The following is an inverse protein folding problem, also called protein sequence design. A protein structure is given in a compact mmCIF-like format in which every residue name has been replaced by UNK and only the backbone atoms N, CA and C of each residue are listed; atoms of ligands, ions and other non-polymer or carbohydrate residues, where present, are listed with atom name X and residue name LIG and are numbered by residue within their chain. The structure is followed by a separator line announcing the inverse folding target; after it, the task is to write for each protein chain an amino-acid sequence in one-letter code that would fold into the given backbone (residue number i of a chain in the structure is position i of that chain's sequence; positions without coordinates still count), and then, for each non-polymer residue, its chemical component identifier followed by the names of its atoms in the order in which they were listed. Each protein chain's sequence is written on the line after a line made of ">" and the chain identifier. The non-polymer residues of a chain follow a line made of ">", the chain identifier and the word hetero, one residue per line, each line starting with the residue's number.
data_IF_195029129129
#
_entry.id   IF_195029129129
#
_cell.length_a   1.000
_cell.length_b   1.000
_cell.length_c   1.000
_cell.angle_alpha   90.00
_cell.angle_beta   90.00
_cell.angle_gamma   90.00
#
_symmetry.space_group_name_H-M   'P 1'
#
loop_
_entity.id
_entity.type
_entity.pdbx_description
1 polymer ?
#
# COMPACT_ATOMS: atom_id res chain seq x y z
N UNK A 1 8.96 27.03 -9.32
CA UNK A 1 10.09 26.89 -11.01
C UNK A 1 10.47 25.66 -10.34
N UNK A 2 11.05 25.93 -9.09
CA UNK A 2 11.86 24.74 -8.22
C UNK A 2 10.96 22.98 -8.27
N UNK A 3 9.24 23.38 -7.35
CA UNK A 3 8.66 22.31 -7.17
C UNK A 3 8.34 21.57 -8.38
N UNK A 4 8.06 21.94 -9.72
CA UNK A 4 8.05 21.06 -11.12
C UNK A 4 9.05 20.88 -11.85
N UNK A 5 10.26 21.16 -11.12
CA UNK A 5 11.52 21.06 -11.77
C UNK A 5 11.95 19.71 -10.69
N UNK A 6 11.59 19.65 -9.72
CA UNK A 6 11.72 18.44 -8.65
C UNK A 6 11.10 17.51 -8.32
N UNK A 7 9.41 18.17 -8.99
CA UNK A 7 8.86 16.85 -9.08
C UNK A 7 9.24 15.96 -10.37
N UNK A 8 9.45 17.10 -11.69
CA UNK A 8 9.94 16.43 -12.76
C UNK A 8 11.18 15.52 -12.62
N UNK A 9 12.15 15.68 -11.25
CA UNK A 9 13.01 14.75 -11.40
C UNK A 9 12.78 13.39 -10.60
N UNK A 10 12.12 14.09 -9.93
CA UNK A 10 11.22 12.79 -9.08
C UNK A 10 10.54 11.74 -9.87
N UNK A 11 9.95 12.34 -10.66
CA UNK A 11 9.24 11.55 -11.54
C UNK A 11 10.04 11.39 -12.55
N UNK A 12 11.27 11.61 -13.43
CA UNK A 12 12.54 10.91 -13.58
C UNK A 12 13.23 9.55 -13.08
N UNK A 13 13.08 10.18 -11.90
CA UNK A 13 13.87 9.07 -10.89
C UNK A 13 12.84 7.88 -11.09
N UNK A 14 11.42 8.25 -10.31
CA UNK A 14 10.47 7.18 -10.79
C UNK A 14 10.06 6.39 -11.93
N UNK A 15 10.14 7.37 -13.17
CA UNK A 15 10.46 7.34 -14.60
C UNK A 15 11.55 6.19 -14.88
N UNK A 16 12.83 6.66 -14.16
CA UNK A 16 13.72 5.50 -13.84
C UNK A 16 13.28 4.19 -13.85
N UNK A 17 12.18 4.40 -12.95
CA UNK A 17 11.70 2.88 -13.06
C UNK A 17 10.59 2.45 -14.09
N UNK A 18 10.51 3.20 -14.91
CA UNK A 18 9.81 3.42 -16.25
C UNK A 18 10.88 3.37 -17.06
N UNK A 19 11.81 3.97 -17.33
CA UNK A 19 13.03 4.03 -18.36
C UNK A 19 13.72 2.51 -18.52
N UNK A 20 13.20 1.84 -18.98
CA UNK A 20 13.49 0.72 -20.52
C UNK A 20 12.65 1.13 -21.19
N UNK A 21 12.84 2.44 -22.19
CA UNK A 21 12.24 2.49 -23.53
C UNK A 21 10.69 2.54 -23.46
N UNK A 22 10.19 4.28 -24.18
CA UNK A 22 8.55 4.31 -24.29
C UNK A 22 7.63 3.32 -24.45
N UNK A 23 6.41 3.21 -24.04
CA UNK A 23 5.57 2.41 -24.25
C UNK A 23 4.88 2.27 -25.57
N UNK A 24 5.72 1.28 -26.37
CA UNK A 24 5.27 0.56 -27.19
C UNK A 24 5.68 -1.27 -27.03
N UNK A 25 4.55 -1.83 -27.67
CA UNK A 25 4.29 -3.23 -27.56
C UNK A 25 3.62 -3.82 -26.12
N UNK A 26 2.52 -3.29 -26.10
CA UNK A 26 1.84 -4.38 -25.41
C UNK A 26 1.39 -5.62 -26.59
N UNK A 27 2.04 -6.24 -26.12
CA UNK A 27 1.99 -7.68 -27.70
C UNK A 27 3.23 -8.73 -26.96
N UNK A 28 4.58 -8.75 -26.36
CA UNK A 28 5.07 -9.27 -26.32
C UNK A 28 5.32 -10.20 -24.55
N UNK A 29 5.35 -11.46 -24.61
CA UNK A 29 5.19 -12.27 -23.25
C UNK A 29 6.13 -11.84 -22.47
N UNK A 30 7.20 -11.54 -23.00
CA UNK A 30 8.44 -10.93 -22.18
C UNK A 30 8.03 -9.13 -21.28
N UNK A 31 6.97 -8.39 -21.64
CA UNK A 31 6.93 -7.05 -21.00
C UNK A 31 6.08 -7.50 -20.17
N UNK A 32 4.99 -8.08 -20.29
CA UNK A 32 4.43 -8.53 -19.23
C UNK A 32 4.52 -8.96 -18.13
N UNK A 33 5.74 -10.19 -18.15
CA UNK A 33 6.48 -10.30 -17.17
C UNK A 33 7.53 -9.04 -16.35
N UNK A 34 7.77 -8.39 -17.41
CA UNK A 34 8.54 -6.98 -16.72
C UNK A 34 7.94 -6.22 -16.38
N UNK A 35 6.58 -6.03 -16.41
CA UNK A 35 5.34 -4.99 -15.86
C UNK A 35 5.26 -5.88 -14.14
N UNK A 36 4.84 -7.08 -14.91
CA UNK A 36 4.47 -8.27 -13.23
C UNK A 36 5.48 -7.68 -12.14
N UNK A 37 6.87 -8.25 -12.43
CA UNK A 37 8.17 -7.94 -11.47
C UNK A 37 7.85 -6.70 -10.93
N UNK A 38 7.59 -5.84 -11.86
CA UNK A 38 7.91 -4.07 -11.10
C UNK A 38 6.74 -3.76 -10.13
N UNK A 39 5.25 -4.33 -10.52
CA UNK A 39 4.08 -3.97 -10.11
C UNK A 39 4.18 -4.77 -8.66
N UNK A 40 4.16 -5.88 -8.45
CA UNK A 40 4.49 -6.63 -7.29
C UNK A 40 5.75 -5.98 -6.39
N UNK A 41 6.58 -5.60 -6.41
CA UNK A 41 8.17 -4.85 -5.95
C UNK A 41 7.03 -3.86 -5.70
N UNK A 42 6.74 -2.94 -5.75
CA UNK A 42 6.28 -1.82 -5.28
C UNK A 42 5.50 -1.52 -3.77
N UNK A 43 4.30 -2.42 -3.44
CA UNK A 43 4.08 -2.24 -2.24
C UNK A 43 4.71 -2.71 -0.77
N UNK A 44 6.10 -3.61 -1.18
CA UNK A 44 6.71 -4.36 -0.30
C UNK A 44 7.59 -2.95 -0.02
N UNK A 45 8.44 -2.92 -0.48
CA UNK A 45 9.09 -0.85 -1.05
C UNK A 45 8.67 0.04 -0.84
N UNK A 46 7.51 0.30 -1.05
CA UNK A 46 6.29 1.45 0.07
C UNK A 46 6.53 1.23 2.10
N UNK A 47 6.24 -0.21 2.12
CA UNK A 47 5.95 -0.39 3.06
C UNK A 47 7.19 -0.19 4.14
N UNK A 48 8.30 -0.71 3.55
CA UNK A 48 10.15 -0.22 4.31
C UNK A 48 10.54 1.31 4.20
N UNK A 49 9.84 2.13 3.40
CA UNK A 49 10.05 3.61 3.38
C UNK A 49 9.28 4.43 4.10
N UNK A 50 7.85 4.25 4.01
CA UNK A 50 6.60 5.14 5.63
C UNK A 50 7.57 5.36 6.82
N UNK A 51 8.26 4.14 7.60
CA UNK A 51 8.22 4.27 8.93
C UNK A 51 9.64 5.09 8.83
N UNK A 52 10.44 5.70 7.46
CA UNK A 52 11.31 6.36 7.84
C UNK A 52 11.49 7.28 7.29
N UNK A 53 10.25 7.96 6.71
CA UNK A 53 9.96 9.16 6.09
C UNK A 53 8.93 9.39 7.46
N UNK A 54 8.33 9.31 7.90
CA UNK A 54 7.43 9.43 8.92
C UNK A 54 7.93 10.39 9.90
N UNK A 55 9.08 10.66 10.21
CA UNK A 55 9.60 11.71 11.51
C UNK A 55 9.56 13.47 10.49
N UNK A 56 10.01 13.29 9.24
CA UNK A 56 10.51 14.22 8.11
C UNK A 56 9.01 14.65 8.43
N UNK A 57 8.00 14.04 7.50
CA UNK A 57 6.83 14.30 7.92
C UNK A 57 5.82 14.55 8.61
N UNK A 58 6.32 14.98 10.22
CA UNK A 58 5.92 14.82 11.21
C UNK A 58 6.26 16.31 11.44
N UNK A 59 7.54 16.89 10.75
CA UNK A 59 8.20 17.99 10.78
C UNK A 59 7.68 18.77 10.02
N UNK A 60 7.40 18.43 8.80
CA UNK A 60 6.62 19.13 8.19
C UNK A 60 5.40 19.82 8.76
N UNK A 61 4.36 18.84 8.95
CA UNK A 61 3.41 19.45 9.69
C UNK A 61 2.96 20.46 10.84
N UNK A 62 4.23 19.93 11.73
CA UNK A 62 4.17 20.80 12.56
C UNK A 62 4.78 22.46 12.10
N UNK A 63 5.81 22.51 11.72
CA UNK A 63 5.86 23.32 10.69
C UNK A 63 5.06 24.18 9.85
N UNK A 64 4.03 23.89 9.30
CA UNK A 64 2.97 24.14 8.80
C UNK A 64 2.20 24.87 9.57
N UNK A 65 1.59 24.05 10.59
CA UNK A 65 1.01 24.81 11.98
C UNK A 65 1.32 25.96 12.24
N UNK A 66 2.68 25.83 13.29
CA UNK A 66 3.17 27.09 13.06
C UNK A 66 2.99 28.09 12.64
N UNK A 67 3.55 27.71 11.60
CA UNK A 67 3.47 29.10 10.69
C UNK A 67 1.90 29.57 10.39
N UNK A 68 0.92 28.68 10.08
CA UNK A 68 -0.42 28.76 9.54
C UNK A 68 -1.06 29.23 10.49
N UNK A 69 -0.77 29.57 12.13
CA UNK A 69 -0.65 29.70 13.32
C UNK A 69 -0.83 31.62 13.31
N UNK A 70 0.68 31.65 13.36
CA UNK A 70 0.85 32.59 13.26
C UNK A 70 0.67 34.18 12.14
N UNK A 71 0.47 33.65 10.70
CA UNK A 71 -0.17 33.71 9.49
C UNK A 71 -1.76 34.21 9.94
N UNK A 72 -2.52 33.71 10.47
CA UNK A 72 -4.13 34.13 11.02
C UNK A 72 -4.20 34.45 11.54
N UNK A 73 -3.25 34.73 12.67
CA UNK A 73 -3.88 35.33 14.05
C UNK A 73 -3.24 37.19 13.86
N UNK A 74 -2.14 37.25 12.56
CA UNK A 74 -1.62 38.67 12.93
C UNK A 74 -2.44 38.99 11.33
N UNK A 75 -3.18 38.27 10.71
CA UNK A 75 -3.79 39.03 9.46
C UNK A 75 -5.39 39.57 9.85
N UNK A 76 -6.32 38.27 10.69
CA UNK A 76 -7.43 38.61 10.90
C UNK A 76 -7.69 38.47 12.40
N UNK A 77 -7.32 39.88 13.15
CA UNK A 77 -7.87 39.57 14.75
C UNK A 77 -8.93 39.45 15.38
N UNK A 78 -10.00 39.66 14.60
CA UNK A 78 -11.68 40.28 15.13
C UNK A 78 -12.43 39.33 14.27
N UNK A 79 -11.83 38.16 13.61
CA UNK A 79 -12.63 37.25 13.28
C UNK A 79 -14.04 35.95 14.41
N UNK A 80 -14.32 35.48 13.73
CA UNK A 80 -15.73 34.80 14.64
C UNK A 80 -15.10 33.23 14.61
N UNK A 81 -15.29 32.66 15.48
CA UNK A 81 -15.29 31.36 15.59
C UNK A 81 -15.68 30.81 14.09
N UNK A 82 -14.85 30.03 13.32
CA UNK A 82 -15.69 29.39 11.97
C UNK A 82 -14.79 28.68 11.64
N UNK A 83 -15.23 27.04 10.83
CA UNK A 83 -14.49 26.21 10.68
C UNK A 83 -13.79 25.92 9.33
N UNK A 84 -13.88 27.31 8.57
CA UNK A 84 -12.81 27.84 7.48
C UNK A 84 -12.08 28.22 8.38
N UNK A 85 -11.41 29.16 9.15
CA UNK A 85 -10.48 29.52 10.03
C UNK A 85 -9.63 28.76 9.96
N UNK A 86 -9.98 27.15 10.58
CA UNK A 86 -8.74 26.05 10.79
C UNK A 86 -8.61 25.53 9.06
N UNK A 87 -9.85 25.59 8.10
CA UNK A 87 -9.22 25.06 7.19
C UNK A 87 -7.84 26.43 6.56
N UNK A 88 -8.26 27.49 7.00
CA UNK A 88 -7.27 28.58 6.27
C UNK A 88 -5.74 28.32 6.99
N UNK A 89 -5.72 27.42 8.05
CA UNK A 89 -4.55 27.57 9.12
C UNK A 89 -3.89 26.46 8.44
N UNK A 90 -4.52 25.73 7.67
CA UNK A 90 -4.07 24.36 6.94
C UNK A 90 -3.55 24.35 5.48
N UNK A 91 -4.76 24.76 5.03
CA UNK A 91 -4.76 24.92 3.49
C UNK A 91 -3.92 25.86 2.71
N UNK A 92 -3.60 27.19 3.28
CA UNK A 92 -2.85 28.17 2.55
C UNK A 92 -1.27 27.85 3.05
N UNK A 93 -1.01 27.16 4.01
CA UNK A 93 0.78 26.97 3.92
C UNK A 93 0.69 25.97 3.07
N UNK A 94 -0.09 24.74 2.80
CA UNK A 94 0.04 23.71 2.19
C UNK A 94 0.36 24.09 0.71
N UNK A 95 -0.69 24.63 0.03
CA UNK A 95 -0.04 25.32 -1.29
C UNK A 95 0.64 25.94 -1.49
N UNK A 96 1.15 26.62 -0.41
CA UNK A 96 2.98 27.53 -0.62
C UNK A 96 3.69 26.71 -0.60
N UNK A 97 3.84 25.56 -0.42
CA UNK A 97 4.69 24.69 -0.43
C UNK A 97 4.67 23.92 -1.57
N UNK A 98 3.77 24.19 -2.37
CA UNK A 98 3.89 23.50 -4.21
C UNK A 98 4.12 25.06 -4.76
N UNK A 99 4.25 25.79 -4.02
CA UNK A 99 4.55 26.92 -5.10
C UNK A 99 3.86 28.57 -4.97
N UNK A 100 2.58 27.91 -4.69
CA UNK A 100 1.25 29.26 -4.61
C UNK A 100 1.56 30.32 -3.74
N UNK A 101 1.68 31.22 -4.04
CA UNK A 101 2.15 32.50 -3.37
C UNK A 101 0.89 33.34 -3.23
N UNK A 102 0.42 33.75 -2.35
CA UNK A 102 -1.19 34.24 -2.18
C UNK A 102 -0.52 35.81 -2.16
N UNK A 103 0.05 36.77 -3.41
CA UNK A 103 0.27 38.05 -2.95
C UNK A 103 -0.55 38.74 -2.94
N UNK A 104 -1.70 38.87 -2.98
CA UNK A 104 -2.77 39.79 -2.85
C UNK A 104 -3.31 40.42 -1.10
N UNK A 105 -2.46 38.89 -0.38
CA UNK A 105 -3.02 39.21 0.94
C UNK A 105 -1.59 38.95 2.25
N UNK A 106 -0.57 39.04 1.31
CA UNK A 106 0.98 39.08 2.04
C UNK A 106 0.99 40.28 2.62
N UNK A 107 0.58 41.19 1.86
CA UNK A 107 0.63 43.06 2.01
C UNK A 107 -0.78 43.79 2.14
N UNK A 108 -1.17 43.50 3.32
CA UNK A 108 -2.61 43.73 3.41
C UNK A 108 -2.83 45.21 3.73
N UNK A 109 -1.06 46.10 3.65
CA UNK A 109 -1.00 47.19 3.85
C UNK A 109 -0.30 48.41 2.77
N UNK A 110 -0.57 48.66 1.31
CA UNK A 110 -0.21 49.05 0.28
C UNK A 110 0.25 50.65 0.65
N UNK A 111 0.99 51.63 0.11
CA UNK A 111 1.07 53.12 -0.18
C UNK A 111 -0.57 53.69 0.18
N UNK A 112 -1.57 53.23 0.05
CA UNK A 112 -2.83 53.79 -0.05
C UNK A 112 -3.65 52.86 0.95
N UNK A 113 -3.86 52.37 2.01
CA UNK A 113 -4.73 52.25 2.84
C UNK A 113 -4.79 52.37 4.16
N UNK A 114 -6.35 53.15 4.59
CA UNK A 114 -6.44 53.18 5.63
C UNK A 114 -7.38 51.91 6.16
N UNK A 115 -7.07 51.68 7.39
CA UNK A 115 -7.57 50.43 8.22
C UNK A 115 -6.39 48.80 8.28
N UNK A 116 -4.71 49.48 7.92
CA UNK A 116 -4.26 48.23 8.29
C UNK A 116 -3.91 47.93 9.48
N UNK A 117 -4.04 46.35 9.70
CA UNK A 117 -3.44 45.13 11.14
C UNK A 117 -1.88 45.72 11.49
N UNK A 118 -1.82 45.81 13.03
CA UNK A 118 -0.96 46.38 13.22
C UNK A 118 0.43 44.96 13.11
N UNK A 119 1.62 44.95 12.84
CA UNK A 119 2.38 43.49 12.34
C UNK A 119 2.25 42.96 11.24
N UNK A 120 1.24 43.97 9.93
CA UNK A 120 1.38 43.47 8.53
C UNK A 120 3.12 42.95 7.60
N UNK A 121 4.20 44.13 8.34
CA UNK A 121 5.51 43.51 7.74
C UNK A 121 5.65 41.88 8.54
N UNK A 122 5.47 41.84 9.72
CA UNK A 122 6.04 40.11 10.48
C UNK A 122 5.30 39.11 9.44
N UNK A 123 4.02 39.01 8.79
CA UNK A 123 3.91 37.82 7.93
C UNK A 123 5.27 38.11 6.94
N UNK A 124 5.31 38.82 5.92
CA UNK A 124 6.22 38.55 5.10
C UNK A 124 7.24 38.06 5.10
N UNK A 125 7.52 38.44 6.38
CA UNK A 125 9.08 37.95 7.20
C UNK A 125 9.02 36.36 7.74
N UNK A 126 8.11 36.07 8.30
CA UNK A 126 8.08 34.93 8.81
C UNK A 126 7.80 33.71 7.20
N UNK A 127 6.97 34.20 6.20
CA UNK A 127 6.43 33.57 5.36
C UNK A 127 7.53 33.34 4.56
N UNK A 128 8.67 34.25 4.46
CA UNK A 128 10.05 33.70 3.78
C UNK A 128 11.07 32.89 4.15
N UNK A 129 11.21 32.70 5.59
CA UNK A 129 12.40 32.23 6.49
C UNK A 129 10.70 30.93 6.37
N UNK A 130 10.09 30.62 6.06
CA UNK A 130 9.32 29.30 6.52
C UNK A 130 9.31 28.86 5.04
N UNK A 131 8.98 29.77 3.89
CA UNK A 131 9.28 28.86 2.35
C UNK A 131 10.93 28.16 2.47
N UNK A 132 12.03 29.30 2.99
CA UNK A 132 13.09 28.43 2.87
C UNK A 132 13.45 27.37 3.79
N UNK A 133 13.10 27.56 4.66
CA UNK A 133 12.94 26.18 5.77
C UNK A 133 12.22 24.91 5.24
N UNK A 134 10.97 25.13 4.58
CA UNK A 134 9.93 24.10 4.21
C UNK A 134 10.26 23.44 2.85
N UNK A 135 10.51 24.19 1.76
CA UNK A 135 11.00 23.97 0.73
C UNK A 135 12.43 23.92 0.19
N UNK A 136 13.47 24.58 0.66
CA UNK A 136 14.57 24.33 0.23
C UNK A 136 15.58 22.98 1.49
N UNK A 137 15.03 23.07 2.79
CA UNK A 137 15.46 22.37 3.42
C UNK A 137 14.45 20.74 3.71
N UNK A 138 13.10 20.86 4.24
CA UNK A 138 12.47 19.66 4.11
C UNK A 138 12.09 19.23 3.30
N UNK A 139 11.82 19.75 2.26
CA UNK A 139 11.29 18.63 0.84
C UNK A 139 12.40 18.13 -0.10
N UNK A 140 13.27 19.06 0.17
CA UNK A 140 14.59 18.56 -0.64
C UNK A 140 15.11 17.28 0.25
N UNK A 141 15.34 17.12 1.37
CA UNK A 141 15.68 16.42 2.43
C UNK A 141 14.81 14.52 2.63
N UNK A 142 13.38 15.11 2.45
CA UNK A 142 12.37 14.32 1.91
C UNK A 142 12.73 13.49 1.15
N UNK A 143 12.57 13.50 -0.02
CA UNK A 143 12.92 13.15 -1.48
C UNK A 143 14.83 12.19 -1.09
N UNK A 144 16.00 12.91 -0.55
CA UNK A 144 16.98 12.21 -0.75
C UNK A 144 17.24 11.59 -0.15
N UNK A 145 15.92 11.53 1.31
CA UNK A 145 15.87 10.20 1.82
C UNK A 145 15.00 9.43 1.07
N UNK A 146 14.36 9.74 0.49
CA UNK A 146 13.57 8.51 -0.51
C UNK A 146 14.15 7.65 -1.38
N UNK A 147 15.63 8.56 -2.21
CA UNK A 147 16.34 7.88 -3.25
C UNK A 147 17.45 6.95 -2.53
N UNK A 148 17.83 7.34 -0.83
CA UNK A 148 18.60 6.61 -0.26
C UNK A 148 18.02 5.46 0.17
N UNK A 149 17.11 5.48 0.62
CA UNK A 149 16.20 4.33 1.25
C UNK A 149 15.79 3.44 0.16
N UNK A 150 15.62 4.09 -1.43
CA UNK A 150 14.94 3.19 -2.37
C UNK A 150 16.41 2.22 -2.44
N UNK A 151 17.42 3.31 -2.87
CA UNK A 151 18.88 2.29 -3.29
C UNK A 151 19.17 1.41 -2.35
N UNK A 152 18.95 1.79 -1.00
CA UNK A 152 19.45 0.70 -0.17
C UNK A 152 18.84 -0.44 0.17
N UNK A 153 17.93 -0.70 -0.07
CA UNK A 153 16.49 -1.40 0.14
C UNK A 153 16.33 -2.29 -0.71
N UNK A 154 16.65 -1.89 -2.12
CA UNK A 154 15.81 -2.55 -3.44
C UNK A 154 16.21 -4.14 -3.50
N UNK A 155 17.59 -4.17 -3.01
CA UNK A 155 18.41 -5.50 -3.47
C UNK A 155 17.52 -6.53 -2.04
N UNK A 156 17.68 -6.32 -0.55
CA UNK A 156 16.67 -6.75 0.35
C UNK A 156 15.41 -6.99 0.06
N UNK A 157 14.56 -5.86 -0.64
CA UNK A 157 13.09 -5.80 -1.14
C UNK A 157 12.80 -7.20 -2.41
N UNK A 158 14.03 -7.43 -3.21
CA UNK A 158 14.25 -8.57 -3.65
C UNK A 158 14.01 -9.91 -3.92
N UNK A 159 15.11 -10.18 -2.40
CA UNK A 159 15.10 -11.22 -1.63
C UNK A 159 13.59 -11.58 -1.13
N UNK A 160 13.45 -11.03 -0.20
CA UNK A 160 11.47 -11.04 -0.16
C UNK A 160 10.84 -11.27 -1.28
N UNK A 161 10.60 -10.41 -1.73
CA UNK A 161 9.69 -10.81 -3.37
C UNK A 161 9.72 -12.23 -4.09
N UNK A 162 11.52 -12.74 -4.17
CA UNK A 162 12.00 -13.79 -4.11
C UNK A 162 11.36 -14.89 -2.99
N UNK A 163 11.01 -14.81 -2.26
CA UNK A 163 10.66 -15.94 -1.15
C UNK A 163 8.91 -15.65 -1.17
N UNK A 164 8.72 -14.63 -0.90
CA UNK A 164 6.97 -14.52 -1.25
C UNK A 164 6.40 -15.21 -2.59
N UNK A 165 6.65 -15.07 -3.47
CA UNK A 165 6.47 -15.88 -5.20
C UNK A 165 6.81 -17.00 -4.57
N UNK A 166 7.91 -17.67 -4.18
CA UNK A 166 7.96 -18.99 -4.06
C UNK A 166 7.39 -19.41 -3.31
N UNK A 167 6.82 -18.94 -2.14
CA UNK A 167 5.65 -19.70 -1.50
C UNK A 167 4.29 -19.47 -2.39
N UNK A 168 3.94 -18.57 -2.98
CA UNK A 168 3.09 -18.49 -3.58
C UNK A 168 3.10 -19.84 -4.70
N UNK A 169 3.89 -20.24 -5.48
CA UNK A 169 4.61 -20.77 -6.49
C UNK A 169 4.22 -22.48 -5.66
N UNK A 170 4.78 -22.78 -4.52
CA UNK A 170 4.44 -24.08 -3.75
C UNK A 170 2.94 -24.25 -3.75
N UNK A 171 2.19 -23.36 -3.17
CA UNK A 171 1.06 -23.35 -2.88
C UNK A 171 0.08 -23.42 -3.87
N UNK A 172 0.78 -22.83 -5.13
CA UNK A 172 -0.10 -23.33 -6.61
C UNK A 172 0.14 -25.16 -7.07
N UNK A 173 1.43 -25.35 -7.04
CA UNK A 173 1.97 -27.03 -6.94
C UNK A 173 0.75 -27.83 -5.85
N UNK A 174 0.38 -27.72 -4.79
CA UNK A 174 0.25 -28.35 -3.89
C UNK A 174 -1.54 -28.43 -4.03
N UNK A 175 -2.44 -27.24 -4.63
CA UNK A 175 -3.32 -26.98 -4.16
C UNK A 175 -3.99 -27.62 -5.65
N UNK A 176 -5.13 -28.51 -5.87
CA UNK A 176 -5.33 -29.11 -7.47
C UNK A 176 -6.28 -28.28 -8.33
N UNK A 177 -6.23 -28.38 -9.36
CA UNK A 177 -6.43 -27.18 -10.43
C UNK A 177 -7.71 -26.80 -10.26
N UNK A 178 -8.61 -27.10 -9.36
CA UNK A 178 -10.19 -26.48 -9.31
C UNK A 178 -9.64 -25.05 -8.70
N UNK A 179 -10.81 -24.02 -9.78
CA UNK A 179 -11.29 -23.03 -9.54
C UNK A 179 -11.45 -22.92 -7.85
N UNK A 180 -11.62 -21.76 -7.02
CA UNK A 180 -12.00 -21.76 -6.17
C UNK A 180 -13.45 -21.95 -5.65
N UNK A 181 -14.13 -21.32 -6.63
CA UNK A 181 -15.38 -22.33 -6.24
C UNK A 181 -16.02 -23.43 -6.30
N UNK A 182 -15.19 -24.06 -7.09
CA UNK A 182 -15.53 -25.51 -7.80
C UNK A 182 -14.76 -26.28 -6.24
N UNK A 183 -14.01 -25.75 -5.20
CA UNK A 183 -13.49 -26.85 -4.41
C UNK A 183 -14.73 -27.41 -3.03
N UNK A 184 -15.42 -27.08 -3.48
CA UNK A 184 -16.58 -27.85 -2.34
C UNK A 184 -17.38 -28.73 -2.63
N UNK A 185 -17.46 -29.06 -4.36
CA UNK A 185 -17.86 -30.49 -4.64
C UNK A 185 -16.89 -31.41 -4.67
N UNK A 186 -15.40 -31.11 -4.80
CA UNK A 186 -14.08 -32.07 -4.55
C UNK A 186 -14.65 -32.42 -3.12
N UNK A 187 -14.34 -31.39 -2.04
CA UNK A 187 -14.76 -32.01 -0.68
C UNK A 187 -16.01 -32.81 -0.27
N UNK A 188 -17.28 -32.63 -1.31
CA UNK A 188 -18.22 -33.43 -1.32
C UNK A 188 -17.96 -34.63 -1.52
N UNK A 189 -17.69 -34.76 -3.20
CA UNK A 189 -17.33 -36.30 -3.71
C UNK A 189 -16.19 -36.71 -2.78
N UNK A 190 -15.32 -36.89 -2.39
CA UNK A 190 -14.33 -37.14 -1.28
C UNK A 190 -15.11 -37.87 0.26
N UNK A 191 -16.39 -36.83 0.69
CA UNK A 191 -16.85 -36.92 1.58
C UNK A 191 -18.02 -37.97 0.91
N UNK A 192 -18.38 -38.49 0.05
CA UNK A 192 -19.13 -39.26 -1.04
C UNK A 192 -18.73 -40.52 -0.45
N UNK A 193 -17.45 -40.54 -1.06
CA UNK A 193 -16.68 -41.75 -1.26
C UNK A 193 -16.47 -42.54 -0.12
N UNK A 194 -15.88 -41.65 0.48
CA UNK A 194 -15.35 -42.15 2.17
C UNK A 194 -17.00 -42.45 3.04
N UNK A 195 -17.82 -42.30 2.55
CA UNK A 195 -19.36 -42.87 2.92
C UNK A 195 -19.93 -44.42 2.59
N UNK A 196 -19.28 -44.07 1.20
CA UNK A 196 -19.50 -45.60 0.38
C UNK A 196 -18.80 -46.54 0.83
N UNK A 197 -17.60 -46.07 1.05
CA UNK A 197 -16.90 -47.20 1.65
C UNK A 197 -16.89 -47.64 2.59
N UNK A 198 -17.14 -46.75 3.76
CA UNK A 198 -17.61 -47.21 5.22
C UNK A 198 -19.22 -47.66 5.24
N UNK A 199 -19.91 -47.46 4.50
CA UNK A 199 -20.96 -47.99 3.91
C UNK A 199 -20.73 -49.50 3.71
N UNK A 200 -19.89 -50.02 2.19
CA UNK A 200 -19.49 -51.45 1.98
C UNK A 200 -19.03 -52.13 3.10
N UNK A 201 -18.34 -51.55 3.75
CA UNK A 201 -17.24 -52.09 4.76
C UNK A 201 -18.51 -52.71 5.96
N UNK A 202 -19.53 -51.90 5.93
CA UNK A 202 -20.37 -52.18 6.83
C UNK A 202 -21.14 -53.43 6.57
N UNK A 203 -21.66 -53.26 4.96
CA UNK A 203 -22.51 -54.35 4.32
C UNK A 203 -21.54 -55.48 4.23
N UNK A 204 -20.28 -55.55 3.91
CA UNK A 204 -19.53 -56.95 4.12
C UNK A 204 -19.27 -57.31 5.38
N UNK A 205 -19.17 -56.29 6.39
CA UNK A 205 -19.42 -56.65 8.02
C UNK A 205 -20.76 -57.94 8.05
N UNK A 206 -21.73 -57.29 7.86
CA UNK A 206 -23.46 -57.86 7.95
C UNK A 206 -23.52 -58.86 7.18
N UNK A 207 -22.75 -58.90 6.28
CA UNK A 207 -22.24 -60.03 4.89
C UNK A 207 -21.99 -61.53 5.62
N UNK A 208 -21.08 -60.68 6.46
CA UNK A 208 -19.60 -61.83 6.84
C UNK A 208 -20.69 -62.46 8.34
N UNK A 209 -21.82 -61.65 8.57
CA UNK A 209 -22.43 -61.88 10.17
C UNK A 209 -23.27 -62.85 9.46
N UNK A 210 -23.87 -62.63 8.66
CA UNK A 210 -25.58 -63.32 8.30
C UNK A 210 -24.74 -64.60 7.15
N UNK A 211 -23.26 -64.35 6.66
CA UNK A 211 -23.43 -65.80 6.03
C UNK A 211 -22.31 -66.92 7.28
N UNK A 212 -21.97 -66.03 8.41
CA UNK A 212 -21.89 -67.03 8.93
C UNK A 212 -23.14 -67.33 10.33
N UNK A 213 -24.20 -66.89 10.21
CA UNK A 213 -25.31 -67.80 10.97
C UNK A 213 -26.00 -68.37 9.32
N UNK A 214 -25.57 -68.60 8.71
CA UNK A 214 -26.67 -69.95 7.59
C UNK A 214 -25.23 -70.62 7.30
N UNK A 215 -24.03 -70.83 7.58
CA UNK A 215 -22.68 -71.24 7.55
C UNK A 215 -22.66 -72.24 8.72
N UNK A 216 -23.41 -72.40 9.89
CA UNK A 216 -23.28 -73.10 10.84
C UNK A 216 -24.41 -73.99 10.81
N UNK A 217 -25.33 -74.31 9.70
CA UNK A 217 -26.13 -75.79 9.55
C UNK A 217 -25.24 -76.37 8.37
N UNK A 218 -23.76 -76.13 7.59
CA UNK A 218 -23.05 -76.89 7.02
C UNK A 218 -22.02 -77.05 7.15
N UNK A 219 -21.35 -76.24 7.97
CA UNK A 219 -20.08 -76.87 8.12
C UNK A 219 -19.53 -78.27 9.58
N UNK A 220 -20.72 -78.85 9.81
CA UNK A 220 -21.10 -80.22 10.85
C UNK A 220 -21.12 -81.14 9.83
N UNK A 221 -21.02 -81.03 8.06
CA UNK A 221 -21.26 -82.19 7.66
C UNK A 221 -19.79 -82.35 6.35
N UNK A 222 -18.65 -81.30 6.62
CA UNK A 222 -17.58 -81.40 6.16
C UNK A 222 -16.46 -81.36 7.03
N UNK A 223 -16.63 -82.76 8.33
CA UNK A 223 -15.33 -82.78 8.81
C UNK A 223 -14.16 -83.99 8.25
N UNK A 224 -14.67 -84.17 6.59
CA UNK A 224 -13.98 -85.37 5.69
C UNK A 224 -13.66 -84.55 4.58
N UNK A 225 -11.99 -85.19 4.28
CA UNK A 225 -11.65 -85.21 3.15
C UNK A 225 -10.87 -84.04 2.85
N UNK A 226 -9.66 -83.76 2.43
CA UNK A 226 -8.55 -83.10 2.13
C UNK A 226 -7.97 -81.84 2.93
#
# INVERSE_FOLDING_TARGET
>A
MQFSALVAEVARLFAGIQTTRPIHYYGSRNGMKKFCRILYKLPECSSIQIPRMLPILVMLFVSLLSFGLVRESITYPDEHWHWLLIRNIFYKPYFMLYGEVYAPEIDTCGDESEGCVPGYFVAPIFMTVFMLIANVLLMNTMVACCTYVFEHNVENTQEIWLFERYSQVMEYDSTPFIPPPFTILFHLYWLFRWLRVRNFSRKNLLDASLSKFRSLQFIFNCFSCI
#
